data_IF_549923390242
#
_entry.id   IF_549923390242
#
_cell.length_a   1.000
_cell.length_b   1.000
_cell.length_c   1.000
_cell.angle_alpha   90.00
_cell.angle_beta   90.00
_cell.angle_gamma   90.00
#
_symmetry.space_group_name_H-M   'P 1'
#
loop_
_entity.id
_entity.type
_entity.pdbx_description
1 polymer ?
#
# COMPACT_ATOMS: atom_id res chain seq x y z
N UNK A 1 48.41 5.86 -38.79
CA UNK A 1 47.41 5.33 -37.09
C UNK A 1 46.59 6.02 -36.86
N UNK A 2 45.89 7.15 -36.77
CA UNK A 2 44.85 7.85 -36.68
C UNK A 2 43.34 7.27 -36.56
N UNK A 3 43.18 6.48 -37.77
CA UNK A 3 41.91 5.91 -37.48
C UNK A 3 41.37 4.65 -36.48
N UNK A 4 42.16 4.21 -36.01
CA UNK A 4 42.37 3.09 -35.09
C UNK A 4 41.79 3.61 -33.80
N UNK A 5 42.91 4.58 -33.60
CA UNK A 5 42.04 5.49 -32.15
C UNK A 5 40.94 5.93 -31.90
N UNK A 6 40.10 6.41 -32.93
CA UNK A 6 38.82 7.44 -33.11
C UNK A 6 37.97 5.70 -32.74
N UNK A 7 38.31 4.35 -33.61
CA UNK A 7 37.06 3.36 -33.18
C UNK A 7 37.15 2.98 -32.04
N UNK A 8 37.98 3.28 -31.13
CA UNK A 8 38.02 2.99 -29.47
C UNK A 8 37.15 4.12 -28.62
N UNK A 9 37.00 5.04 -29.37
CA UNK A 9 36.27 6.02 -28.46
C UNK A 9 34.90 5.94 -28.82
N UNK A 10 34.25 5.73 -30.09
CA UNK A 10 33.35 5.32 -30.81
C UNK A 10 32.43 4.07 -29.83
N UNK A 11 33.57 3.02 -29.73
CA UNK A 11 33.20 2.08 -29.25
C UNK A 11 33.11 2.23 -27.26
N UNK A 12 33.35 2.80 -26.96
CA UNK A 12 33.14 3.56 -25.64
C UNK A 12 32.08 4.27 -25.34
N UNK A 13 31.58 5.05 -26.27
CA UNK A 13 30.73 5.96 -26.44
C UNK A 13 29.22 5.12 -26.61
N UNK A 14 29.14 3.85 -26.79
CA UNK A 14 27.89 3.55 -27.49
C UNK A 14 27.42 2.48 -25.83
N UNK A 15 28.79 2.27 -25.12
CA UNK A 15 28.29 1.30 -23.93
C UNK A 15 27.79 2.16 -22.95
N UNK A 16 27.94 3.64 -22.71
CA UNK A 16 27.44 4.49 -22.13
C UNK A 16 26.01 4.90 -22.40
N UNK A 17 25.39 4.79 -22.86
CA UNK A 17 23.88 4.65 -23.78
C UNK A 17 22.65 3.51 -23.46
N UNK A 18 23.51 2.51 -22.80
CA UNK A 18 22.86 1.85 -22.35
C UNK A 18 22.60 2.42 -20.60
N UNK A 19 21.88 3.27 -20.24
CA UNK A 19 21.84 3.75 -19.41
C UNK A 19 20.13 3.72 -18.97
N UNK A 20 19.86 2.54 -18.34
CA UNK A 20 18.37 2.20 -17.81
C UNK A 20 17.28 3.41 -17.55
N UNK A 21 16.48 3.58 -18.71
CA UNK A 21 15.40 4.15 -18.12
C UNK A 21 14.50 3.19 -17.57
N UNK A 22 14.74 3.22 -15.90
CA UNK A 22 13.78 2.99 -15.34
C UNK A 22 12.79 3.77 -15.02
N UNK A 23 11.90 3.43 -15.63
CA UNK A 23 10.52 3.83 -15.85
C UNK A 23 10.20 3.65 -14.59
N UNK A 24 9.56 4.47 -13.44
CA UNK A 24 8.77 4.18 -12.07
C UNK A 24 7.50 4.11 -12.88
N UNK A 25 7.03 2.78 -12.91
CA UNK A 25 5.80 1.99 -13.28
C UNK A 25 4.88 2.39 -12.08
N UNK A 26 3.60 3.41 -12.37
CA UNK A 26 2.87 3.61 -11.59
C UNK A 26 2.16 3.19 -11.58
N UNK A 27 1.63 1.58 -10.69
CA UNK A 27 0.70 1.56 -10.06
C UNK A 27 -0.44 1.44 -10.38
N UNK A 28 -1.30 0.96 -11.36
CA UNK A 28 -2.77 1.25 -11.78
C UNK A 28 -3.86 0.48 -11.18
N UNK A 29 -5.29 0.57 -11.68
CA UNK A 29 -6.33 -0.33 -11.07
C UNK A 29 -6.45 -1.68 -12.26
N UNK A 30 -6.08 -2.65 -11.72
CA UNK A 30 -5.91 -3.70 -12.63
C UNK A 30 -4.61 -4.47 -11.87
N UNK A 31 -3.41 -3.95 -12.00
CA UNK A 31 -2.54 -4.08 -11.10
C UNK A 31 -2.24 -5.45 -10.56
N UNK A 32 -1.44 -6.34 -10.48
CA UNK A 32 -1.40 -7.08 -8.85
C UNK A 32 -0.23 -6.25 -7.95
N UNK A 33 -1.07 -6.01 -6.77
CA UNK A 33 -0.28 -5.39 -5.63
C UNK A 33 0.90 -6.07 -5.67
N UNK A 34 2.10 -4.92 -5.54
CA UNK A 34 3.06 -5.90 -4.68
C UNK A 34 3.26 -6.20 -3.64
N UNK A 35 4.15 -7.42 -3.01
CA UNK A 35 3.51 -7.78 -2.06
C UNK A 35 4.22 -6.99 -0.66
N UNK A 36 3.59 -6.75 0.34
CA UNK A 36 4.38 -6.50 1.69
C UNK A 36 4.43 -7.24 2.35
N UNK A 37 5.93 -7.48 3.31
CA UNK A 37 6.11 -8.54 4.21
C UNK A 37 6.81 -7.08 5.07
N UNK A 38 6.70 -7.35 6.46
CA UNK A 38 6.82 -6.33 7.11
C UNK A 38 6.61 -6.71 8.66
N UNK A 39 6.87 -6.00 9.86
CA UNK A 39 6.80 -6.48 11.16
C UNK A 39 5.66 -5.84 11.80
N UNK A 40 5.06 -6.63 12.79
CA UNK A 40 3.85 -6.48 13.26
C UNK A 40 4.03 -5.65 14.87
N UNK A 41 3.50 -5.21 15.36
CA UNK A 41 3.68 -4.54 16.89
C UNK A 41 4.18 -5.69 18.30
N UNK A 42 4.00 -7.21 17.31
CA UNK A 42 4.39 -8.18 18.05
C UNK A 42 5.85 -8.81 17.72
N UNK A 43 6.53 -7.66 16.93
CA UNK A 43 7.72 -8.42 16.32
C UNK A 43 7.74 -9.12 15.24
N UNK A 44 6.39 -10.21 15.14
CA UNK A 44 6.49 -10.43 13.86
C UNK A 44 6.02 -10.71 12.66
N UNK A 45 6.71 -11.20 11.54
CA UNK A 45 6.35 -10.92 9.94
C UNK A 45 5.39 -11.10 9.55
N UNK A 46 3.90 -10.33 9.55
CA UNK A 46 3.18 -10.56 8.16
C UNK A 46 3.31 -10.09 7.18
N UNK A 47 2.49 -10.68 5.84
CA UNK A 47 2.41 -10.53 4.78
C UNK A 47 1.10 -10.18 3.91
N UNK A 48 1.24 -9.08 2.89
CA UNK A 48 -0.01 -8.89 2.28
C UNK A 48 -0.67 -10.26 1.42
N UNK A 49 -0.25 -11.01 1.01
CA UNK A 49 -0.38 -12.62 0.58
C UNK A 49 -1.26 -13.30 1.15
N UNK A 50 -1.02 -13.19 2.70
CA UNK A 50 -1.62 -13.98 3.68
C UNK A 50 -3.03 -13.78 3.47
N UNK A 51 -3.75 -12.36 3.22
CA UNK A 51 -4.94 -11.73 2.93
C UNK A 51 -5.45 -12.47 1.59
N UNK A 52 -4.82 -13.30 0.92
CA UNK A 52 -5.32 -12.97 -0.46
C UNK A 52 -6.74 -14.45 -0.33
N UNK A 53 -8.04 -13.86 -1.09
CA UNK A 53 -9.55 -14.22 -0.72
C UNK A 53 -10.28 -13.50 -0.51
N UNK A 54 -10.00 -12.18 0.38
CA UNK A 54 -10.34 -11.19 1.23
C UNK A 54 -10.36 -9.85 0.14
N UNK A 55 -11.45 -8.85 0.28
CA UNK A 55 -11.19 -7.75 -0.63
C UNK A 55 -10.22 -7.06 0.41
N UNK A 56 -9.59 -6.18 0.91
CA UNK A 56 -8.33 -5.06 1.91
C UNK A 56 -8.30 -3.52 1.43
N UNK A 57 -7.96 -3.12 2.40
CA UNK A 57 -7.74 -1.72 2.42
C UNK A 57 -6.24 -1.67 2.95
N UNK A 58 -5.15 -1.21 1.96
CA UNK A 58 -3.82 -1.29 1.86
C UNK A 58 -3.63 0.48 2.76
N UNK A 59 -3.75 0.55 3.61
CA UNK A 59 -4.14 2.09 4.45
C UNK A 59 -2.62 2.33 5.05
N UNK A 60 -1.67 3.30 4.34
CA UNK A 60 -0.58 4.22 4.88
C UNK A 60 -1.01 5.41 5.90
N UNK A 61 -0.65 5.13 7.21
CA UNK A 61 -0.64 6.28 7.58
C UNK A 61 0.84 6.43 8.76
N UNK A 62 0.55 7.26 9.81
CA UNK A 62 1.51 7.43 10.57
C UNK A 62 0.71 8.09 11.91
N UNK A 63 1.08 7.81 12.78
CA UNK A 63 0.65 7.98 15.11
C UNK A 63 0.84 9.77 14.11
N UNK A 64 1.84 10.21 13.88
CA UNK A 64 1.87 11.71 13.76
C UNK A 64 1.28 12.59 12.23
N UNK A 65 0.81 11.80 11.87
CA UNK A 65 -0.14 11.99 10.62
C UNK A 65 -1.37 12.86 11.09
N UNK A 66 -1.77 13.99 11.49
CA UNK A 66 -3.00 14.41 12.01
C UNK A 66 -3.80 14.35 10.95
N UNK A 67 -4.09 14.74 9.81
CA UNK A 67 -5.30 13.98 8.75
C UNK A 67 -5.50 12.58 8.68
N UNK A 68 -4.66 11.58 9.08
CA UNK A 68 -4.87 10.34 9.09
C UNK A 68 -5.42 9.72 10.41
N UNK A 69 -4.98 10.43 11.39
CA UNK A 69 -5.84 10.10 12.78
C UNK A 69 -7.02 10.90 12.26
N UNK A 70 -7.32 11.97 11.75
CA UNK A 70 -8.80 11.46 11.26
C UNK A 70 -9.68 11.39 10.66
N UNK A 71 -8.88 10.34 10.09
CA UNK A 71 -9.52 9.26 8.87
C UNK A 71 -9.92 7.98 9.55
N UNK A 72 -9.11 7.66 10.81
CA UNK A 72 -8.79 6.24 11.58
C UNK A 72 -10.44 5.89 11.85
N UNK A 73 -10.93 6.82 12.20
CA UNK A 73 -12.54 6.44 12.56
C UNK A 73 -13.71 6.11 11.40
N UNK A 74 -13.13 6.72 10.20
CA UNK A 74 -14.26 6.23 8.88
C UNK A 74 -13.53 4.37 8.62
N UNK A 75 -12.24 4.01 8.81
CA UNK A 75 -11.88 2.80 8.81
C UNK A 75 -12.31 2.11 9.65
N UNK A 76 -12.24 2.38 10.64
CA UNK A 76 -13.04 1.75 11.24
C UNK A 76 -14.38 1.10 11.55
N UNK A 77 -15.17 1.65 10.96
CA UNK A 77 -16.69 1.99 10.61
C UNK A 77 -16.67 1.06 9.75
N UNK A 78 -16.27 1.42 8.48
CA UNK A 78 -15.66 0.91 7.11
C UNK A 78 -15.43 -0.93 8.07
N UNK A 79 -14.77 -1.26 8.26
CA UNK A 79 -13.82 -2.50 9.23
C UNK A 79 -15.26 -3.32 9.60
N UNK A 80 -16.07 -2.62 10.61
CA UNK A 80 -17.50 -2.92 11.45
C UNK A 80 -18.08 -3.54 10.17
N UNK A 81 -18.36 -2.79 9.08
CA UNK A 81 -19.65 -2.73 8.32
C UNK A 81 -19.57 -3.73 7.48
N UNK A 82 -18.21 -3.80 6.82
CA UNK A 82 -17.99 -4.83 5.73
C UNK A 82 -17.31 -6.35 6.17
N UNK A 83 -16.44 -6.11 7.04
CA UNK A 83 -15.51 -7.33 7.42
C UNK A 83 -16.14 -8.38 7.10
N UNK A 84 -17.48 -8.90 7.14
CA UNK A 84 -18.23 -10.15 7.04
C UNK A 84 -19.34 -10.66 5.57
N UNK A 85 -19.06 -9.22 4.86
CA UNK A 85 -19.75 -9.41 4.07
C UNK A 85 -19.22 -9.71 2.54
N UNK A 86 -19.43 -10.63 1.59
CA UNK A 86 -18.88 -11.24 0.67
C UNK A 86 -18.94 -9.78 -0.62
N UNK A 87 -18.02 -9.99 -1.10
CA UNK A 87 -17.71 -9.11 -2.54
C UNK A 87 -17.85 -10.30 -3.64
N UNK A 88 -18.24 -9.35 -5.18
CA UNK A 88 -17.82 -10.04 -6.54
C UNK A 88 -16.25 -10.99 -6.43
N UNK A 89 -15.03 -10.57 -5.67
CA UNK A 89 -13.89 -10.97 -6.06
C UNK A 89 -13.13 -11.19 -4.46
N UNK A 90 -13.85 -11.80 -3.39
CA UNK A 90 -13.38 -12.07 -1.86
C UNK A 90 -14.55 -12.01 -1.07
N UNK A 91 -14.04 -12.75 0.14
CA UNK A 91 -15.27 -12.68 0.92
C UNK A 91 -14.36 -12.17 2.64
N UNK A 92 -15.24 -11.24 3.20
CA UNK A 92 -14.53 -10.51 3.99
C UNK A 92 -13.57 -9.32 3.31
N UNK A 93 -14.01 -7.99 4.06
CA UNK A 93 -12.95 -6.89 4.14
C UNK A 93 -11.93 -7.05 5.45
N UNK A 94 -10.91 -6.71 4.89
CA UNK A 94 -9.36 -6.66 5.94
C UNK A 94 -9.03 -5.51 5.69
N UNK A 95 -8.35 -4.61 6.94
CA UNK A 95 -7.29 -3.97 6.46
C UNK A 95 -5.81 -3.67 6.90
N UNK A 96 -5.03 -3.68 6.41
CA UNK A 96 -3.55 -4.19 6.29
C UNK A 96 -3.10 -2.31 6.61
N UNK A 97 -3.12 -2.26 7.65
CA UNK A 97 -2.47 -1.12 7.63
C UNK A 97 -0.83 -0.65 7.82
N UNK A 98 -0.38 0.44 7.25
CA UNK A 98 1.14 0.15 6.99
C UNK A 98 1.85 1.43 7.56
N UNK A 99 2.02 1.57 8.62
CA UNK A 99 2.57 2.70 9.63
C UNK A 99 3.90 3.12 8.83
N UNK A 100 4.33 4.43 8.85
CA UNK A 100 5.48 5.15 8.32
C UNK A 100 6.29 5.50 9.49
N UNK A 101 5.85 5.20 10.85
CA UNK A 101 6.58 6.16 12.49
C UNK A 101 8.02 5.44 12.20
N UNK A 102 9.15 5.93 12.40
CA UNK A 102 10.39 5.36 12.91
C UNK A 102 10.13 4.39 13.97
N UNK A 103 9.69 4.57 14.95
CA UNK A 103 9.67 4.00 16.31
C UNK A 103 8.45 3.23 16.85
N UNK A 104 8.37 1.88 17.61
CA UNK A 104 6.96 1.65 17.61
C UNK A 104 6.51 2.19 18.60
N UNK A 105 6.96 2.79 19.78
CA UNK A 105 6.23 3.09 20.89
C UNK A 105 4.94 4.18 20.26
N UNK A 106 4.96 4.79 19.77
CA UNK A 106 4.25 6.38 19.33
C UNK A 106 2.72 5.48 18.45
N UNK A 107 3.66 4.38 17.58
CA UNK A 107 3.03 4.11 16.34
C UNK A 107 1.59 2.73 17.50
N UNK A 108 2.62 1.70 17.90
CA UNK A 108 1.58 1.42 19.31
C UNK A 108 0.51 2.15 20.14
N UNK A 109 0.87 3.25 20.58
CA UNK A 109 0.03 4.05 21.24
C UNK A 109 -0.99 4.52 20.46
N UNK A 110 -0.98 4.84 19.24
CA UNK A 110 -1.70 5.09 18.00
C UNK A 110 -2.56 3.91 17.52
N UNK A 111 -2.33 3.06 17.88
CA UNK A 111 -3.16 2.03 17.34
C UNK A 111 -4.34 1.54 18.50
N UNK A 112 -4.08 1.87 19.36
CA UNK A 112 -5.00 1.61 20.77
C UNK A 112 -5.96 2.95 20.95
N UNK A 113 -5.12 4.27 20.74
CA UNK A 113 -5.70 5.47 21.18
C UNK A 113 -7.34 5.67 19.78
N UNK A 114 -7.00 5.23 18.62
CA UNK A 114 -8.29 5.32 17.66
C UNK A 114 -8.71 3.85 17.37
N UNK A 115 -8.31 3.00 18.60
CA UNK A 115 -9.13 1.58 18.44
C UNK A 115 -9.33 0.95 17.30
N UNK A 116 -8.29 1.34 16.50
CA UNK A 116 -7.95 0.35 15.57
C UNK A 116 -7.91 -1.35 15.47
N UNK A 117 -9.01 -1.57 15.30
CA UNK A 117 -9.13 -3.27 16.01
C UNK A 117 -8.63 -4.26 15.09
N UNK A 118 -8.58 -4.24 13.67
CA UNK A 118 -7.89 -5.47 12.92
C UNK A 118 -6.41 -5.92 13.49
N UNK A 119 -5.87 -6.97 13.04
CA UNK A 119 -4.72 -7.61 13.69
C UNK A 119 -3.32 -7.06 12.21
N UNK A 120 -3.34 -6.62 11.46
CA UNK A 120 -2.62 -6.76 10.06
C UNK A 120 -1.99 -5.12 10.33
N UNK A 121 -1.50 -4.55 11.40
CA UNK A 121 -0.72 -3.77 11.60
C UNK A 121 0.82 -4.00 11.64
N UNK A 122 1.26 -3.04 9.94
CA UNK A 122 2.71 -3.63 9.92
C UNK A 122 3.33 -1.74 9.80
N UNK A 123 4.76 -1.94 10.13
CA UNK A 123 5.57 -0.79 10.63
C UNK A 123 6.63 -0.92 9.16
N UNK A 124 6.62 0.32 8.26
CA UNK A 124 7.23 0.25 7.14
C UNK A 124 8.55 1.58 7.48
N UNK A 125 8.89 1.31 8.46
CA UNK A 125 10.13 2.39 8.86
C UNK A 125 11.46 2.97 8.01
N UNK A 126 11.38 2.20 7.04
CA UNK A 126 12.38 2.60 6.15
C UNK A 126 11.96 2.97 4.48
N UNK A 127 10.60 3.27 4.62
CA UNK A 127 9.58 3.88 3.31
C UNK A 127 9.69 2.65 1.93
N UNK A 128 10.51 1.39 2.17
CA UNK A 128 9.91 1.04 1.20
C UNK A 128 8.78 -0.10 0.71
N UNK A 129 7.57 -0.18 1.30
CA UNK A 129 6.70 -0.54 0.62
C UNK A 129 5.93 0.79 0.73
N UNK A 130 5.84 1.81 1.09
CA UNK A 130 4.91 2.44 0.69
C UNK A 130 6.06 4.04 -0.63
N UNK A 131 6.77 3.15 -0.71
CA UNK A 131 7.66 3.85 -1.83
C UNK A 131 7.03 2.78 -2.87
N UNK A 132 7.04 1.88 -3.31
CA UNK A 132 6.58 0.50 -4.09
C UNK A 132 4.85 0.91 -4.18
N UNK A 133 4.15 1.62 -3.29
CA UNK A 133 3.03 1.77 -3.45
C UNK A 133 2.82 3.53 -4.35
N UNK A 134 4.15 4.04 -4.27
CA UNK A 134 3.58 5.63 -4.87
C UNK A 134 2.87 6.25 -3.48
N UNK A 135 3.05 5.61 -2.31
CA UNK A 135 2.52 6.71 -1.37
C UNK A 135 3.43 8.04 -0.66
N UNK A 136 3.51 8.97 -1.83
CA UNK A 136 4.35 9.96 -1.72
C UNK A 136 3.87 10.79 -0.60
N UNK A 137 2.74 10.90 -0.25
CA UNK A 137 2.14 11.58 0.33
C UNK A 137 0.88 10.80 1.57
N UNK A 138 0.47 10.90 2.83
CA UNK A 138 -0.13 10.05 3.81
C UNK A 138 -1.29 10.83 4.33
N UNK A 139 -2.54 10.76 4.44
CA UNK A 139 -3.50 9.76 4.31
C UNK A 139 -3.19 8.81 2.79
N UNK A 140 -2.76 7.45 2.66
CA UNK A 140 -2.81 7.05 1.05
C UNK A 140 -3.25 5.64 1.27
N UNK A 141 -4.66 5.36 0.87
CA UNK A 141 -5.11 3.92 0.80
C UNK A 141 -5.23 3.42 -0.80
N UNK A 142 -5.10 2.15 -0.84
CA UNK A 142 -5.25 1.11 -1.83
C UNK A 142 -6.03 -0.12 -1.44
N UNK A 143 -7.33 -0.30 -2.11
CA UNK A 143 -7.95 -1.21 -2.34
C UNK A 143 -7.99 -2.28 -3.38
N UNK A 144 -8.21 -3.38 -3.07
CA UNK A 144 -7.14 -4.28 -3.68
C UNK A 144 -8.62 -5.86 -3.43
N UNK A 145 -8.56 -6.59 -4.41
CA UNK A 145 -9.86 -7.85 -4.61
C UNK A 145 -8.96 -8.92 -4.14
N UNK A 146 -9.55 -10.51 -3.61
CA UNK A 146 -9.47 -11.30 -3.34
C UNK A 146 -8.17 -12.07 -4.32
N UNK A 147 -8.29 -11.58 -5.87
CA UNK A 147 -6.84 -12.05 -6.50
C UNK A 147 -5.80 -10.91 -6.60
N UNK A 148 -5.90 -10.50 -5.01
CA UNK A 148 -5.12 -9.21 -5.06
C UNK A 148 -4.48 -8.20 -5.97
N UNK A 149 -5.71 -7.96 -7.13
CA UNK A 149 -5.97 -6.77 -7.92
C UNK A 149 -6.40 -5.85 -7.34
N UNK A 150 -5.56 -4.34 -7.72
CA UNK A 150 -5.88 -2.71 -7.05
C UNK A 150 -7.34 -2.69 -8.32
N UNK A 151 -8.40 -2.05 -7.40
CA UNK A 151 -9.40 -1.89 -8.18
C UNK A 151 -10.15 -0.59 -7.57
N UNK A 152 -9.14 0.10 -6.42
CA UNK A 152 -9.36 1.56 -6.66
C UNK A 152 -7.75 2.18 -5.36
N UNK A 153 -7.72 3.29 -5.87
CA UNK A 153 -6.71 4.27 -5.07
C UNK A 153 -6.67 5.62 -4.79
N UNK A 154 -5.75 5.76 -3.75
CA UNK A 154 -5.40 7.29 -3.54
C UNK A 154 -6.70 8.43 -2.82
N UNK A 155 -6.83 9.51 -3.31
CA UNK A 155 -7.88 10.36 -2.18
C UNK A 155 -8.80 9.81 -2.47
N UNK A 156 -9.70 9.10 -3.16
CA UNK A 156 -10.83 8.49 -3.52
C UNK A 156 -11.36 7.80 -2.23
N UNK A 157 -10.43 7.51 -1.93
CA UNK A 157 -10.69 6.22 -1.03
C UNK A 157 -10.42 7.04 0.93
N UNK A 158 -11.08 7.91 0.77
CA UNK A 158 -11.45 8.70 2.16
C UNK A 158 -12.74 8.76 2.09
N UNK A 159 -12.91 8.92 3.55
CA UNK A 159 -14.28 9.13 4.04
C UNK A 159 -15.68 8.48 3.34
N UNK A 160 -16.57 8.92 2.97
CA UNK A 160 -17.64 8.29 2.26
C UNK A 160 -16.64 7.52 0.98
N UNK A 161 -15.92 7.68 0.05
CA UNK A 161 -15.76 7.65 -1.12
C UNK A 161 -14.67 5.73 -0.65
N UNK A 162 -14.42 5.74 0.82
CA UNK A 162 -14.42 4.59 0.92
C UNK A 162 -15.54 3.11 1.18
N UNK A 163 -16.71 4.38 1.27
CA UNK A 163 -17.51 3.01 1.65
C UNK A 163 -18.79 2.96 0.10
N UNK A 164 -18.31 4.24 -0.86
CA UNK A 164 -18.81 3.47 -2.15
C UNK A 164 -18.06 2.67 -2.77
N UNK A 165 -17.24 2.92 -2.61
CA UNK A 165 -15.78 2.09 -3.41
C UNK A 165 -16.18 0.22 -2.88
N UNK A 166 -16.78 0.38 -1.23
CA UNK A 166 -16.57 -0.86 -1.00
C UNK A 166 -18.17 -1.73 -1.10
N UNK A 167 -19.60 -0.79 -1.33
CA UNK A 167 -20.65 -1.14 -1.67
C UNK A 167 -20.96 -1.38 -2.84
N UNK A 168 -20.17 -0.85 -3.91
CA UNK A 168 -20.13 -1.00 -5.65
C UNK A 168 -19.45 -2.65 -5.75
N UNK A 169 -18.41 -3.44 -4.66
CA UNK A 169 -18.08 -4.45 -5.01
C UNK A 169 -18.73 -5.34 -4.39
N UNK A 170 -19.84 -5.00 -3.53
CA UNK A 170 -20.43 -6.38 -2.81
C UNK A 170 -21.16 -7.58 -3.70
N UNK A 171 -20.88 -8.48 -3.55
CA UNK A 171 -21.85 -9.41 -4.30
C UNK A 171 -23.64 -9.24 -3.74
N UNK A 172 -24.15 -9.00 -4.67
CA UNK A 172 -25.62 -9.07 -4.40
C UNK A 172 -25.78 -10.23 -4.74
#
# INVERSE_FOLDING_TARGET
MSKLTNMKYIALLLIIICFSFTSSVSLQTGDVAPEIELVNPGGKTIKLSSLKGKMVLIDFWASWCGPCRNENPNVVEAYGKYNKLKFKNGKGFEVFSVSLDRTQEPWIKAIADDKLVWKNHALDKDGIASSSYGASSIPFGVLIDGEQKIVAKGQQLRGLGLHIALDDLIKK
#
